data_IF_832377530079
#
_entry.id   IF_832377530079
#
_cell.length_a   1.000
_cell.length_b   1.000
_cell.length_c   1.000
_cell.angle_alpha   90.00
_cell.angle_beta   90.00
_cell.angle_gamma   90.00
#
_symmetry.space_group_name_H-M   'P 1'
#
loop_
_entity.id
_entity.type
_entity.pdbx_description
1 polymer ?
#
# COMPACT_ATOMS: atom_id res chain seq x y z
N UNK A 1 -25.66 5.75 -8.97
CA UNK A 1 -24.59 4.72 -9.61
C UNK A 1 -23.09 4.81 -8.29
N UNK A 2 -23.31 3.99 -7.28
CA UNK A 2 -22.31 4.16 -6.56
C UNK A 2 -21.37 3.65 -7.48
N UNK A 3 -20.24 4.11 -8.16
CA UNK A 3 -18.95 3.44 -8.57
C UNK A 3 -18.47 2.84 -7.70
N UNK A 4 -18.06 1.14 -6.92
CA UNK A 4 -17.46 0.27 -6.58
C UNK A 4 -15.74 0.93 -6.59
N UNK A 5 -15.20 0.72 -5.25
CA UNK A 5 -13.49 0.75 -5.85
C UNK A 5 -12.99 0.15 -7.09
N UNK A 6 -12.84 0.92 -7.68
CA UNK A 6 -12.38 0.59 -9.31
C UNK A 6 -11.26 -0.64 -9.37
N UNK A 7 -11.62 -1.77 -8.93
CA UNK A 7 -10.57 -2.71 -8.66
C UNK A 7 -11.37 -3.51 -10.29
N UNK A 8 -10.12 -3.09 -11.39
CA UNK A 8 -10.26 -3.32 -12.24
C UNK A 8 -9.16 -4.56 -12.61
N UNK A 9 -8.60 -5.12 -11.68
CA UNK A 9 -7.98 -6.34 -11.53
C UNK A 9 -7.56 -7.07 -10.02
N UNK A 10 -7.77 -8.20 -10.06
CA UNK A 10 -7.40 -8.75 -8.94
C UNK A 10 -6.25 -10.01 -9.30
N UNK A 11 -5.23 -9.56 -8.53
CA UNK A 11 -3.81 -10.81 -8.11
C UNK A 11 -3.36 -11.62 -7.50
N UNK A 12 -3.92 -13.05 -7.80
CA UNK A 12 -4.06 -14.15 -6.94
C UNK A 12 -2.30 -14.65 -6.97
N UNK A 13 -1.42 -14.36 -6.27
CA UNK A 13 -0.07 -15.25 -6.12
C UNK A 13 -0.44 -16.65 -5.33
N UNK A 14 -0.25 -17.68 -6.29
CA UNK A 14 -0.34 -19.26 -5.66
C UNK A 14 0.69 -19.85 -5.64
N UNK A 15 1.68 -20.33 -4.66
CA UNK A 15 2.42 -21.31 -4.42
C UNK A 15 1.46 -22.53 -4.91
N UNK A 16 1.64 -23.39 -6.06
CA UNK A 16 0.08 -24.47 -6.23
C UNK A 16 0.48 -25.88 -5.45
N UNK A 17 1.53 -25.90 -4.76
CA UNK A 17 2.35 -26.98 -3.67
C UNK A 17 1.23 -27.49 -2.80
N UNK A 18 0.36 -26.38 -2.20
CA UNK A 18 -0.46 -26.05 -1.41
C UNK A 18 -0.95 -24.96 -0.82
N UNK A 19 -2.13 -24.72 -1.68
CA UNK A 19 -3.00 -23.07 -1.26
C UNK A 19 -3.93 -23.14 -0.57
N UNK A 20 -3.06 -21.89 0.40
CA UNK A 20 -3.94 -21.71 1.98
C UNK A 20 -5.42 -21.20 1.72
N UNK A 21 -6.28 -21.99 2.78
CA UNK A 21 -7.47 -21.29 2.92
C UNK A 21 -7.85 -19.46 2.38
N UNK A 22 -6.67 -19.04 3.06
CA UNK A 22 -6.63 -17.43 2.50
C UNK A 22 -6.73 -16.94 1.05
N UNK A 23 -6.13 -17.76 0.57
CA UNK A 23 -5.93 -17.70 -1.01
C UNK A 23 -6.95 -18.39 -1.86
N UNK A 24 -7.72 -19.14 -1.14
CA UNK A 24 -9.01 -19.57 -1.66
C UNK A 24 -10.22 -19.24 -1.31
N UNK A 25 -10.07 -18.24 -0.28
CA UNK A 25 -11.25 -17.42 0.28
C UNK A 25 -11.39 -16.20 -0.32
N UNK A 26 -10.12 -15.69 -0.98
CA UNK A 26 -10.21 -14.37 -2.11
C UNK A 26 -10.79 -14.85 -3.17
N UNK A 27 -11.02 -16.34 -3.70
CA UNK A 27 -11.49 -16.93 -4.73
C UNK A 27 -13.66 -17.18 -4.57
N UNK A 28 -13.91 -16.66 -3.39
CA UNK A 28 -15.16 -16.96 -3.28
C UNK A 28 -15.83 -16.09 -2.27
N UNK A 29 -15.86 -14.98 -2.03
CA UNK A 29 -16.02 -14.12 -1.20
C UNK A 29 -17.12 -13.40 -2.63
N UNK A 30 -18.26 -13.72 -2.15
CA UNK A 30 -19.41 -13.44 -3.31
C UNK A 30 -19.45 -12.73 -4.57
N UNK A 31 -19.75 -12.59 -5.64
CA UNK A 31 -20.32 -11.30 -6.23
C UNK A 31 -21.45 -10.51 -5.79
N UNK A 32 -20.94 -9.52 -5.13
CA UNK A 32 -22.15 -8.39 -5.17
C UNK A 32 -22.72 -8.26 -6.68
N UNK A 33 -23.74 -8.01 -6.40
CA UNK A 33 -24.67 -7.56 -7.65
C UNK A 33 -24.06 -6.56 -8.90
N UNK A 34 -23.24 -7.47 -9.83
CA UNK A 34 -21.84 -6.68 -10.39
C UNK A 34 -21.15 -7.73 -11.27
N UNK A 35 -21.00 -7.15 -12.31
CA UNK A 35 -20.09 -8.13 -13.43
C UNK A 35 -18.98 -8.90 -13.10
N UNK A 36 -18.65 -10.16 -13.86
CA UNK A 36 -17.09 -10.77 -13.04
C UNK A 36 -16.06 -10.26 -12.90
N UNK A 37 -15.59 -10.09 -11.64
CA UNK A 37 -14.33 -9.32 -11.14
C UNK A 37 -13.16 -9.84 -12.24
N UNK A 38 -12.15 -8.95 -13.30
CA UNK A 38 -11.38 -9.17 -13.55
C UNK A 38 -10.25 -10.32 -12.67
N UNK A 39 -10.17 -11.23 -13.11
CA UNK A 39 -8.63 -11.98 -12.15
C UNK A 39 -7.36 -12.29 -13.09
N UNK A 40 -6.38 -11.95 -12.36
CA UNK A 40 -5.21 -12.41 -13.18
C UNK A 40 -4.33 -13.31 -11.80
N UNK A 41 -3.99 -14.45 -11.92
CA UNK A 41 -3.49 -15.66 -11.46
C UNK A 41 -2.09 -15.77 -11.36
N UNK A 42 -0.91 -15.18 -11.06
CA UNK A 42 0.19 -15.12 -11.44
C UNK A 42 1.12 -16.26 -10.50
N UNK A 43 1.44 -17.47 -11.34
CA UNK A 43 2.22 -18.55 -11.06
C UNK A 43 3.67 -18.58 -11.17
N UNK A 44 4.35 -19.47 -9.84
CA UNK A 44 5.60 -19.49 -9.61
C UNK A 44 6.16 -19.98 -10.83
N UNK A 45 7.24 -19.76 -11.82
CA UNK A 45 7.97 -20.56 -12.83
C UNK A 45 8.74 -21.80 -11.91
N UNK A 46 9.50 -21.48 -10.93
CA UNK A 46 10.12 -22.79 -9.78
C UNK A 46 9.47 -23.52 -9.22
N UNK A 47 8.16 -23.59 -9.05
CA UNK A 47 7.17 -24.50 -8.22
C UNK A 47 7.00 -25.70 -9.35
N UNK A 48 8.07 -26.37 -9.30
CA UNK A 48 8.18 -27.54 -10.03
C UNK A 48 7.54 -28.59 -9.63
N UNK A 49 7.30 -28.63 -8.67
CA UNK A 49 6.63 -29.70 -7.81
C UNK A 49 4.93 -30.39 -8.39
N UNK A 50 4.44 -29.71 -9.33
CA UNK A 50 3.46 -29.75 -9.76
C UNK A 50 2.88 -29.48 -10.94
N UNK A 51 4.38 -29.35 -12.05
CA UNK A 51 3.88 -29.50 -13.51
C UNK A 51 3.56 -30.04 -14.12
N UNK A 52 2.21 -30.79 -14.07
CA UNK A 52 1.88 -31.82 -15.30
C UNK A 52 0.12 -31.61 -15.50
N UNK A 53 -0.50 -32.05 -14.41
CA UNK A 53 -1.68 -32.30 -14.47
C UNK A 53 -2.79 -31.04 -13.86
N UNK A 54 -2.19 -30.34 -12.40
CA UNK A 54 -2.65 -29.09 -11.81
C UNK A 54 -2.70 -28.04 -12.61
N UNK A 55 -1.55 -27.87 -13.19
CA UNK A 55 -1.09 -26.59 -14.16
C UNK A 55 -2.09 -26.56 -15.60
N UNK A 56 -1.93 -27.70 -16.02
CA UNK A 56 -2.90 -27.80 -17.25
C UNK A 56 -4.16 -27.80 -17.01
N UNK A 57 -4.55 -28.26 -15.76
CA UNK A 57 -6.12 -28.34 -15.70
C UNK A 57 -6.66 -26.90 -15.03
N UNK A 58 -5.97 -26.21 -14.22
CA UNK A 58 -5.97 -24.73 -14.08
C UNK A 58 -5.85 -23.97 -15.51
N UNK A 59 -5.08 -24.00 -16.71
CA UNK A 59 -4.82 -23.85 -17.50
C UNK A 59 -5.80 -23.64 -18.61
N UNK A 60 -6.37 -25.09 -18.57
CA UNK A 60 -8.16 -25.09 -19.04
C UNK A 60 -9.19 -24.96 -18.35
N UNK A 61 -9.01 -24.60 -17.12
CA UNK A 61 -10.66 -23.79 -16.37
C UNK A 61 -10.63 -22.26 -16.66
N UNK A 62 -9.50 -21.79 -16.53
CA UNK A 62 -8.72 -20.57 -16.63
C UNK A 62 -9.21 -19.84 -18.47
N UNK A 63 -8.62 -20.65 -19.24
CA UNK A 63 -9.08 -20.69 -20.48
C UNK A 63 -11.03 -20.92 -20.90
N UNK A 64 -11.74 -21.47 -19.95
CA UNK A 64 -13.18 -21.21 -20.01
C UNK A 64 -13.26 -19.95 -19.54
N UNK A 65 -12.80 -19.14 -19.08
CA UNK A 65 -13.22 -17.64 -18.70
C UNK A 65 -12.77 -16.65 -19.35
N UNK A 66 -13.07 -16.04 -19.78
CA UNK A 66 -12.49 -14.63 -20.67
C UNK A 66 -12.11 -13.48 -19.80
N UNK A 67 -12.52 -13.58 -18.29
CA UNK A 67 -12.18 -12.87 -17.18
C UNK A 67 -10.87 -13.43 -15.94
N UNK A 68 -10.54 -14.42 -17.07
CA UNK A 68 -9.04 -15.30 -15.64
C UNK A 68 -7.99 -15.25 -16.53
N UNK A 69 -6.71 -14.46 -16.86
CA UNK A 69 -5.24 -14.84 -17.29
C UNK A 69 -4.43 -15.52 -16.04
N UNK A 70 -3.34 -16.69 -16.87
CA UNK A 70 -2.56 -17.08 -16.25
C UNK A 70 -0.82 -16.71 -16.29
N UNK A 71 -0.62 -16.30 -15.79
CA UNK A 71 1.13 -15.87 -15.34
C UNK A 71 1.80 -15.79 -14.53
N UNK A 72 3.42 -15.86 -15.65
CA UNK A 72 4.05 -16.02 -14.80
C UNK A 72 4.81 -14.76 -13.93
N UNK A 73 5.53 -14.87 -12.53
CA UNK A 73 6.26 -14.05 -11.88
C UNK A 73 7.36 -13.82 -12.33
N UNK A 74 7.67 -13.83 -13.28
CA UNK A 74 9.44 -13.29 -14.09
C UNK A 74 9.55 -11.82 -13.87
N UNK A 75 11.18 -11.35 -13.40
CA UNK A 75 11.11 -10.30 -14.11
C UNK A 75 10.73 -9.23 -15.39
N UNK A 76 10.38 -10.07 -16.66
CA UNK A 76 10.45 -9.59 -17.23
C UNK A 76 8.82 -9.37 -17.37
N UNK A 77 7.69 -9.93 -16.50
CA UNK A 77 6.66 -9.56 -16.81
C UNK A 77 6.36 -8.35 -16.10
N UNK A 78 7.22 -8.00 -15.15
CA UNK A 78 6.65 -6.53 -14.56
C UNK A 78 8.06 -5.41 -15.23
N UNK A 79 8.97 -5.65 -15.18
CA UNK A 79 9.74 -4.76 -15.70
C UNK A 79 9.93 -5.04 -17.34
N UNK A 80 10.55 -3.73 -17.81
CA UNK A 80 11.43 -4.04 -19.37
C UNK A 80 12.69 -4.42 -19.54
N UNK A 81 13.20 -5.49 -20.27
CA UNK A 81 14.31 -6.01 -20.16
C UNK A 81 15.06 -6.03 -21.56
N UNK A 82 16.19 -6.04 -21.62
CA UNK A 82 17.41 -6.23 -22.78
C UNK A 82 17.02 -7.45 -23.02
N UNK A 83 16.92 -7.95 -25.00
CA UNK A 83 16.75 -8.93 -25.24
C UNK A 83 18.23 -9.33 -25.23
N UNK A 84 19.01 -10.20 -24.78
CA UNK A 84 20.51 -10.39 -25.26
C UNK A 84 21.11 -11.15 -26.45
N UNK A 85 19.99 -11.42 -27.45
CA UNK A 85 20.64 -11.93 -28.32
C UNK A 85 20.06 -10.67 -29.76
N UNK A 86 19.28 -10.06 -29.34
CA UNK A 86 19.11 -8.47 -30.47
C UNK A 86 19.46 -7.24 -29.59
N UNK A 87 19.55 -7.00 -28.90
CA UNK A 87 20.31 -6.08 -27.82
C UNK A 87 19.11 -4.68 -27.70
N UNK A 88 18.06 -5.30 -27.96
CA UNK A 88 16.30 -4.31 -28.17
C UNK A 88 16.20 -4.20 -26.58
N UNK A 89 15.09 -3.17 -26.22
CA UNK A 89 14.60 -3.33 -25.24
C UNK A 89 13.20 -3.61 -25.04
N UNK A 90 12.48 -4.78 -24.64
CA UNK A 90 11.85 -5.61 -24.29
C UNK A 90 10.57 -4.98 -23.75
N UNK A 91 9.53 -4.21 -23.92
CA UNK A 91 8.99 -3.87 -22.51
C UNK A 91 7.84 -4.82 -22.02
N UNK A 92 7.77 -4.42 -20.72
CA UNK A 92 7.22 -5.46 -19.41
C UNK A 92 5.74 -6.05 -20.29
N UNK A 93 6.00 -7.58 -19.89
CA UNK A 93 4.30 -8.01 -20.37
C UNK A 93 3.24 -7.65 -19.84
N UNK A 94 3.49 -7.44 -18.14
CA UNK A 94 2.06 -6.85 -17.96
C UNK A 94 0.75 -6.02 -18.50
N UNK A 95 1.59 -4.86 -19.32
CA UNK A 95 0.18 -4.59 -20.21
C UNK A 95 -0.70 -5.19 -21.03
N UNK A 96 0.39 -6.15 -21.70
CA UNK A 96 -0.22 -6.41 -23.08
C UNK A 96 -1.45 -7.80 -22.27
N UNK A 97 -0.38 -8.36 -21.19
CA UNK A 97 -2.09 -9.26 -20.42
C UNK A 97 -3.07 -8.27 -20.05
N UNK A 98 -2.78 -7.24 -18.89
CA UNK A 98 -3.70 -6.80 -18.51
C UNK A 98 -4.82 -5.95 -19.53
N UNK A 99 -4.38 -6.17 -20.69
CA UNK A 99 -4.95 -5.69 -21.74
C UNK A 99 -6.09 -6.49 -22.69
N UNK A 100 -5.36 -7.97 -22.61
CA UNK A 100 -5.86 -9.48 -22.87
C UNK A 100 -7.15 -9.33 -22.01
N UNK A 101 -7.00 -8.98 -20.30
CA UNK A 101 -7.99 -9.72 -19.64
C UNK A 101 -9.07 -8.66 -19.11
N UNK A 102 -8.60 -7.28 -18.62
CA UNK A 102 -9.54 -6.05 -18.51
C UNK A 102 -9.75 -5.37 -20.09
N UNK A 103 -9.08 -5.18 -21.05
CA UNK A 103 -9.45 -4.61 -22.39
C UNK A 103 -8.05 -3.42 -22.19
N UNK A 104 -8.49 -2.99 -23.57
CA UNK A 104 -7.57 -2.12 -24.11
C UNK A 104 -7.33 -0.96 -23.45
N UNK A 105 -8.62 -0.17 -22.68
CA UNK A 105 -8.59 0.89 -21.90
C UNK A 105 -8.04 1.09 -20.43
N UNK A 106 -8.04 -0.46 -19.88
CA UNK A 106 -7.55 -0.81 -18.64
C UNK A 106 -5.73 -0.98 -18.55
N UNK A 107 -5.03 -0.72 -19.92
CA UNK A 107 -4.07 -1.21 -20.32
C UNK A 107 -2.89 0.14 -20.39
N UNK A 108 -4.13 1.29 -20.93
CA UNK A 108 -4.18 2.92 -21.57
C UNK A 108 -3.43 3.64 -20.16
N UNK A 109 -1.60 3.97 -20.86
CA UNK A 109 -1.22 4.45 -19.61
C UNK A 109 -1.67 5.74 -19.53
N UNK A 110 -1.93 6.33 -20.40
CA UNK A 110 -2.93 7.96 -19.69
C UNK A 110 -3.71 8.10 -19.21
N UNK A 111 -4.86 7.14 -19.29
CA UNK A 111 -6.24 6.83 -18.09
C UNK A 111 -5.64 6.44 -16.86
N UNK A 112 -4.58 5.16 -16.78
CA UNK A 112 -4.08 4.84 -15.69
C UNK A 112 -3.35 6.09 -14.71
N UNK A 113 -2.76 6.76 -15.47
CA UNK A 113 -1.99 7.87 -14.40
C UNK A 113 -3.41 8.88 -14.09
N UNK A 114 -4.07 8.95 -14.98
CA UNK A 114 -5.54 10.05 -14.33
C UNK A 114 -6.02 9.32 -13.49
N UNK A 115 -6.45 7.98 -13.09
CA UNK A 115 -7.33 7.36 -12.38
C UNK A 115 -6.23 7.35 -10.84
N UNK A 116 -5.04 7.23 -11.38
CA UNK A 116 -3.65 7.27 -10.11
C UNK A 116 -4.48 8.39 -9.37
N UNK A 117 -4.22 9.75 -9.76
CA UNK A 117 -4.72 11.01 -9.60
C UNK A 117 -5.71 11.08 -8.92
N UNK A 118 -6.85 10.46 -9.22
CA UNK A 118 -7.89 10.69 -8.88
C UNK A 118 -8.21 9.86 -7.90
N UNK A 119 -7.68 8.33 -7.19
CA UNK A 119 -7.68 8.29 -6.45
C UNK A 119 -6.79 8.53 -4.98
N UNK A 120 -5.32 9.04 -5.28
CA UNK A 120 -4.75 9.37 -4.67
C UNK A 120 -5.69 11.02 -3.80
N UNK A 121 -6.37 11.62 -4.60
CA UNK A 121 -7.10 13.23 -4.28
C UNK A 121 -8.50 12.28 -3.06
N UNK A 122 -8.91 11.34 -4.01
CA UNK A 122 -9.88 10.62 -2.78
C UNK A 122 -9.61 10.06 -1.38
N UNK A 123 -8.10 9.41 -1.56
CA UNK A 123 -7.54 8.94 -0.40
C UNK A 123 -7.19 10.05 0.54
N UNK A 124 -6.86 11.30 0.29
CA UNK A 124 -6.45 12.26 0.96
C UNK A 124 -7.89 12.37 1.37
N UNK A 125 -8.89 13.40 0.36
CA UNK A 125 -10.08 13.45 1.21
C UNK A 125 -10.54 12.62 2.58
N UNK A 126 -10.72 11.19 1.99
CA UNK A 126 -11.20 10.50 2.91
C UNK A 126 -10.32 10.55 4.60
N UNK A 127 -8.78 10.91 3.96
CA UNK A 127 -8.13 10.79 5.33
C UNK A 127 -8.81 11.79 6.10
N UNK A 128 -8.47 13.34 5.20
CA UNK A 128 -9.03 14.42 5.71
C UNK A 128 -10.64 14.74 7.22
N UNK A 129 -11.19 13.62 6.01
CA UNK A 129 -12.41 13.88 6.87
C UNK A 129 -12.46 12.77 8.12
N UNK A 130 -12.02 11.30 7.66
CA UNK A 130 -11.80 10.29 9.18
C UNK A 130 -10.95 11.48 10.21
N UNK A 131 -10.11 12.33 9.92
CA UNK A 131 -9.10 13.10 10.91
C UNK A 131 -10.69 13.87 11.89
N UNK A 132 -11.28 14.65 10.84
CA UNK A 132 -12.04 15.38 10.88
C UNK A 132 -13.23 14.76 12.37
N UNK A 133 -13.63 13.52 11.92
CA UNK A 133 -14.31 12.51 12.61
C UNK A 133 -13.58 12.65 13.86
N UNK A 134 -12.16 12.09 13.83
CA UNK A 134 -11.42 11.70 15.08
C UNK A 134 -11.28 13.10 16.00
N UNK A 135 -11.78 13.78 15.03
CA UNK A 135 -11.68 15.23 16.37
C UNK A 135 -12.55 15.45 16.38
N UNK A 136 -13.93 15.16 16.31
CA UNK A 136 -15.05 15.25 17.09
C UNK A 136 -15.21 13.83 17.99
N UNK A 137 -14.33 13.02 17.96
CA UNK A 137 -14.68 12.15 19.13
C UNK A 137 -15.24 10.63 18.47
N UNK A 138 -15.28 10.77 17.12
CA UNK A 138 -15.57 9.45 16.40
C UNK A 138 -14.77 8.52 16.49
N UNK A 139 -15.17 7.22 16.72
CA UNK A 139 -14.04 5.74 16.68
C UNK A 139 -13.12 5.90 15.25
N UNK A 140 -12.41 5.86 15.02
CA UNK A 140 -11.81 6.50 13.46
C UNK A 140 -10.71 5.08 13.53
N UNK A 141 -10.42 4.22 14.82
CA UNK A 141 -8.99 3.43 15.38
C UNK A 141 -9.01 2.38 14.21
N UNK A 142 -9.89 1.77 13.46
CA UNK A 142 -9.94 0.88 12.13
C UNK A 142 -9.14 1.46 11.03
N UNK A 143 -8.80 3.05 11.09
CA UNK A 143 -8.13 3.75 9.86
C UNK A 143 -6.55 3.95 10.23
N UNK A 144 -6.10 3.64 11.83
CA UNK A 144 -4.42 3.34 12.16
C UNK A 144 -3.65 3.01 10.92
N UNK A 145 -4.04 1.66 10.74
CA UNK A 145 -2.85 1.09 9.69
C UNK A 145 -2.77 1.72 8.34
N UNK A 146 -4.09 2.29 8.14
CA UNK A 146 -4.19 3.05 6.78
C UNK A 146 -3.53 4.47 6.73
N UNK A 147 -3.75 5.22 8.03
CA UNK A 147 -2.70 6.05 7.63
C UNK A 147 -1.26 6.00 8.13
N UNK A 148 -0.64 4.99 8.99
CA UNK A 148 0.21 5.09 8.76
C UNK A 148 1.51 4.43 7.95
N UNK A 149 0.52 3.64 6.61
CA UNK A 149 0.86 3.25 5.13
C UNK A 149 1.26 4.71 4.31
N UNK A 150 -0.26 5.45 4.50
CA UNK A 150 -0.30 6.87 4.04
C UNK A 150 0.87 7.46 4.02
N UNK A 151 1.63 7.53 5.09
CA UNK A 151 2.77 8.25 5.30
C UNK A 151 4.41 8.31 4.37
N UNK A 152 3.64 6.99 4.03
CA UNK A 152 4.85 6.44 2.42
C UNK A 152 4.84 7.17 1.22
N UNK A 153 4.06 8.03 1.49
CA UNK A 153 3.40 8.80 -0.07
C UNK A 153 3.27 10.08 0.44
N UNK A 154 4.46 11.10 -0.24
CA UNK A 154 4.41 12.42 0.55
C UNK A 154 2.70 13.29 0.27
N UNK A 155 2.22 13.04 -0.85
CA UNK A 155 1.12 13.93 -1.04
C UNK A 155 0.00 13.44 0.17
N UNK A 156 0.22 12.73 0.79
CA UNK A 156 -0.13 12.10 1.79
C UNK A 156 -0.15 12.35 2.92
N UNK A 157 1.00 12.55 3.74
CA UNK A 157 1.63 12.80 4.38
C UNK A 157 1.18 13.65 5.68
N UNK A 158 0.17 15.23 4.94
CA UNK A 158 -0.47 15.91 5.94
C UNK A 158 -1.58 14.97 6.57
N UNK A 159 -2.54 15.05 5.64
CA UNK A 159 -3.64 14.25 6.51
C UNK A 159 -3.41 13.00 6.95
N UNK A 160 -2.27 12.18 6.74
CA UNK A 160 -2.16 10.81 7.43
C UNK A 160 -1.68 11.44 8.96
N UNK A 161 -0.59 12.27 8.95
CA UNK A 161 -0.54 12.99 10.35
C UNK A 161 -1.50 13.48 11.20
N UNK A 162 -2.62 14.31 10.60
CA UNK A 162 -3.52 14.94 11.20
C UNK A 162 -4.81 14.05 11.45
N UNK A 163 -5.06 12.44 10.75
CA UNK A 163 -5.47 11.70 11.35
C UNK A 163 -4.84 10.76 12.17
N UNK A 164 -3.39 10.08 12.30
CA UNK A 164 -3.15 9.83 13.39
C UNK A 164 -3.32 10.45 14.85
N UNK A 165 -2.93 11.51 14.90
CA UNK A 165 -3.13 12.75 15.45
C UNK A 165 -4.33 12.53 16.24
N UNK A 166 -5.54 12.11 15.81
CA UNK A 166 -6.77 12.01 16.65
C UNK A 166 -7.03 10.57 17.25
N UNK A 167 -6.22 9.35 16.92
CA UNK A 167 -6.35 8.12 17.09
C UNK A 167 -5.62 8.12 18.41
N UNK A 168 -6.46 7.69 19.35
CA UNK A 168 -5.55 7.24 21.17
C UNK A 168 -4.74 5.54 20.87
N UNK A 169 -4.10 5.14 19.69
CA UNK A 169 -3.24 4.16 20.03
C UNK A 169 -1.86 4.03 20.36
N UNK A 170 -1.07 3.50 20.71
CA UNK A 170 0.11 3.18 20.47
C UNK A 170 1.07 3.17 19.10
N UNK A 171 0.63 2.69 18.78
CA UNK A 171 0.70 2.47 17.12
C UNK A 171 0.35 3.87 16.58
N UNK A 172 -0.59 4.38 16.94
CA UNK A 172 -0.64 6.06 15.95
C UNK A 172 0.18 6.93 16.34
N UNK A 173 1.18 6.91 18.01
CA UNK A 173 1.76 7.66 18.68
C UNK A 173 3.09 7.53 17.92
N UNK A 174 3.57 5.73 17.78
CA UNK A 174 4.42 5.56 16.90
C UNK A 174 4.97 5.77 15.73
N UNK A 175 3.90 5.79 15.22
CA UNK A 175 4.12 6.58 13.96
C UNK A 175 4.56 7.47 13.67
N UNK A 176 3.76 9.22 14.19
CA UNK A 176 3.81 10.14 14.60
C UNK A 176 5.44 10.39 15.37
N UNK A 177 6.31 9.34 15.82
CA UNK A 177 7.42 9.66 16.60
C UNK A 177 8.37 9.28 15.48
N UNK A 178 8.49 7.68 14.69
CA UNK A 178 9.11 7.70 13.95
C UNK A 178 9.23 8.76 12.85
N UNK A 179 8.10 9.26 12.24
CA UNK A 179 8.00 10.33 11.45
C UNK A 179 8.85 11.27 12.17
N UNK A 180 8.85 12.28 13.52
CA UNK A 180 9.82 13.06 13.90
C UNK A 180 11.49 12.34 14.07
N UNK A 181 11.99 11.32 14.48
CA UNK A 181 13.07 10.98 14.29
C UNK A 181 13.79 10.63 12.69
N UNK A 182 12.56 10.28 11.86
CA UNK A 182 13.40 10.08 10.60
C UNK A 182 14.43 11.51 10.02
N UNK A 183 15.57 12.20 10.20
CA UNK A 183 16.11 12.73 9.24
C UNK A 183 16.56 12.69 7.88
N UNK A 184 16.07 11.67 7.35
CA UNK A 184 15.69 11.85 5.68
C UNK A 184 14.55 12.45 5.45
N UNK A 185 14.50 13.00 6.12
CA UNK A 185 13.03 14.02 5.98
C UNK A 185 13.13 15.04 5.66
N UNK A 186 12.11 16.07 5.63
CA UNK A 186 12.12 17.68 5.44
C UNK A 186 11.76 18.08 6.95
N UNK A 187 12.66 19.30 7.21
CA UNK A 187 12.22 19.79 8.57
C UNK A 187 11.08 20.29 8.71
N UNK A 188 10.24 21.13 8.02
CA UNK A 188 9.10 20.93 7.57
C UNK A 188 7.83 20.31 8.32
N UNK A 189 8.36 18.72 7.72
CA UNK A 189 7.18 17.50 7.88
C UNK A 189 7.54 16.80 9.61
N UNK A 190 8.86 16.98 9.73
CA UNK A 190 9.35 16.80 10.93
C UNK A 190 8.29 17.10 12.50
N UNK A 191 8.37 18.55 12.07
CA UNK A 191 8.00 19.95 12.95
C UNK A 191 6.68 19.57 13.17
N UNK A 192 5.82 19.31 11.72
CA UNK A 192 4.16 19.02 11.59
C UNK A 192 4.34 17.50 12.60
N UNK A 193 4.73 16.94 12.07
CA UNK A 193 4.68 15.13 12.97
C UNK A 193 5.07 15.49 14.63
N UNK A 194 6.01 16.87 15.07
CA UNK A 194 6.27 16.75 16.21
C UNK A 194 4.92 17.42 16.68
N UNK A 195 4.14 18.70 16.14
CA UNK A 195 3.17 18.91 16.59
C UNK A 195 2.25 18.01 16.71
N UNK A 196 1.73 17.29 15.96
CA UNK A 196 0.61 16.22 16.30
C UNK A 196 0.71 15.54 16.93
N UNK A 197 2.50 14.38 17.16
CA UNK A 197 2.91 13.93 18.42
C UNK A 197 2.23 14.72 20.19
N UNK A 198 2.49 16.26 19.89
CA UNK A 198 1.97 16.94 20.90
C UNK A 198 0.77 16.71 21.49
N UNK A 199 0.11 17.05 20.25
CA UNK A 199 -1.49 17.03 20.37
C UNK A 199 -2.44 15.27 21.02
N UNK A 200 -1.22 14.41 20.29
CA UNK A 200 -1.92 13.59 20.44
C UNK A 200 -1.43 13.06 22.06
N UNK A 201 -0.27 13.25 22.89
CA UNK A 201 -0.36 12.91 23.97
C UNK A 201 -0.60 13.96 24.82
N UNK A 202 -1.53 15.30 25.04
CA UNK A 202 -1.99 15.92 25.20
C UNK A 202 -3.57 15.54 25.78
N UNK A 203 -3.85 14.56 24.68
CA UNK A 203 -4.92 14.25 24.29
C UNK A 203 -5.54 12.77 24.78
N UNK A 204 -4.39 12.28 24.65
CA UNK A 204 -4.25 10.40 25.60
C UNK A 204 -3.39 9.83 25.65
N UNK A 205 -2.34 10.95 25.94
CA UNK A 205 -0.90 10.20 27.31
C UNK A 205 -0.43 9.82 26.73
N UNK A 206 0.82 9.78 27.02
CA UNK A 206 2.22 9.48 26.37
C UNK A 206 2.28 7.40 26.69
N UNK A 207 2.30 6.68 25.49
CA UNK A 207 2.29 5.22 25.38
C UNK A 207 3.62 5.38 24.70
N UNK A 208 4.74 5.87 24.94
CA UNK A 208 6.32 5.95 24.37
C UNK A 208 6.98 4.52 25.10
N UNK A 209 7.62 3.07 24.76
CA UNK A 209 8.00 2.37 25.22
C UNK A 209 9.43 2.69 25.59
N UNK A 210 10.54 2.37 26.01
CA UNK A 210 11.79 2.50 26.81
C UNK A 210 12.71 2.26 25.60
N UNK A 211 12.19 1.59 24.35
CA UNK A 211 13.04 1.30 23.08
C UNK A 211 12.94 2.29 22.39
N UNK A 212 11.83 2.82 22.16
CA UNK A 212 11.61 4.16 21.41
C UNK A 212 11.65 5.73 21.99
N UNK A 213 11.86 5.88 23.13
CA UNK A 213 13.09 6.64 23.96
C UNK A 213 14.05 6.35 23.28
N UNK A 214 14.82 5.50 24.02
CA UNK A 214 15.97 5.20 23.43
C UNK A 214 16.90 5.36 21.92
N UNK A 215 15.93 5.42 20.98
CA UNK A 215 15.64 6.14 19.65
C UNK A 215 15.90 7.63 19.73
N UNK A 216 14.90 7.74 20.46
CA UNK A 216 14.65 9.39 20.49
C UNK A 216 16.21 9.82 21.09
N UNK A 217 16.78 9.50 22.46
CA UNK A 217 17.98 9.66 22.53
C UNK A 217 19.20 9.66 21.36
N UNK A 218 19.67 8.47 20.87
CA UNK A 218 20.18 8.33 20.37
C UNK A 218 20.47 9.36 18.63
N UNK A 219 18.90 9.77 18.62
CA UNK A 219 18.99 10.90 17.66
C UNK A 219 19.24 11.97 18.12
N UNK A 220 19.01 12.34 19.34
CA UNK A 220 19.23 13.45 19.78
C UNK A 220 21.14 13.43 20.21
N UNK A 221 21.55 12.44 20.08
CA UNK A 221 22.96 12.28 20.68
C UNK A 221 23.96 12.63 18.89
N UNK A 222 22.88 11.88 18.37
CA UNK A 222 23.87 11.96 16.52
C UNK A 222 23.01 12.80 15.63
N UNK A 223 22.63 14.01 16.16
CA UNK A 223 22.09 14.98 15.27
C UNK A 223 23.24 16.02 15.24
N UNK A 224 23.90 16.11 13.47
CA UNK A 224 24.87 17.03 13.24
C UNK A 224 24.55 18.52 13.40
N UNK A 225 22.87 18.61 12.72
CA UNK A 225 22.19 20.06 13.04
C UNK A 225 21.68 20.44 14.44
N UNK A 226 21.69 21.77 14.50
CA UNK A 226 20.87 22.06 15.77
C UNK A 226 19.10 21.71 16.04
N UNK A 227 18.42 21.81 14.79
CA UNK A 227 17.28 21.75 14.28
C UNK A 227 17.12 20.36 14.77
N UNK A 228 18.00 19.32 14.14
CA UNK A 228 17.31 18.01 14.30
C UNK A 228 17.83 17.49 15.80
N UNK A 229 18.55 18.19 16.43
CA UNK A 229 18.92 18.10 18.29
C UNK A 229 17.69 18.85 18.99
N UNK A 230 17.32 20.24 18.38
CA UNK A 230 16.22 20.24 19.24
C UNK A 230 14.45 19.47 19.44
N UNK A 231 14.17 18.87 17.99
CA UNK A 231 13.07 18.16 17.78
C UNK A 231 12.97 16.82 18.40
N UNK A 232 14.40 16.18 18.33
CA UNK A 232 14.59 15.06 19.34
C UNK A 232 14.99 14.90 20.75
N UNK A 233 15.15 16.69 21.43
CA UNK A 233 14.84 17.10 22.17
C UNK A 233 13.73 17.52 23.26
N UNK A 234 12.70 17.87 21.92
CA UNK A 234 11.69 18.23 22.32
C UNK A 234 10.60 16.86 22.32
N UNK A 235 11.04 16.06 22.52
CA UNK A 235 10.26 14.33 22.46
C UNK A 235 10.70 13.87 24.09
N UNK A 236 12.10 14.63 24.25
CA UNK A 236 12.33 13.61 25.49
C UNK A 236 12.04 14.77 27.05
#
# INVERSE_FOLDING_TARGET
MRADPDVTLVLLAARLGHPAAFETVQLLRDPGHGDLPQVMVVVDPLDDLGRGRKLTQLTLQARAHDHVALVDRRGSFFEPHTDPQTGLTVPARFTAALAATAGPEAADPARREALAALRLARARQALDLLAILGARGWDVTAAADTARRALGRDDLVPPALALLATIGTPDAQAGLLERVLDGARPPEERAAALAALRDHVERFGGAIDCGRLGDAVRGYNQAADADSRALAGAVL
#
